data_IF_482371633302
#
_entry.id   IF_482371633302
#
_cell.length_a   1.000
_cell.length_b   1.000
_cell.length_c   1.000
_cell.angle_alpha   90.00
_cell.angle_beta   90.00
_cell.angle_gamma   90.00
#
_symmetry.space_group_name_H-M   'P 1'
#
loop_
_entity.id
_entity.type
_entity.pdbx_description
1 polymer ?
#
# COMPACT_ATOMS: atom_id res chain seq x y z
N UNK A 1 -2.17 -17.21 -11.27
CA UNK A 1 -2.68 -18.34 -10.91
C UNK A 1 -3.79 -19.00 -11.47
N UNK A 2 -4.31 -20.50 -11.47
CA UNK A 2 -5.60 -20.85 -12.07
C UNK A 2 -6.23 -21.60 -10.51
N UNK A 3 -7.32 -21.54 -10.99
CA UNK A 3 -8.53 -21.19 -9.64
C UNK A 3 -9.89 -22.62 -10.44
N UNK A 4 -9.74 -23.77 -10.37
CA UNK A 4 -10.76 -25.15 -10.74
C UNK A 4 -11.97 -24.71 -9.53
N UNK A 5 -13.36 -24.10 -11.00
CA UNK A 5 -14.70 -24.22 -9.90
C UNK A 5 -14.80 -25.07 -9.35
N UNK A 6 -15.30 -25.30 -7.99
CA UNK A 6 -16.06 -26.10 -7.13
C UNK A 6 -17.72 -26.00 -7.59
N UNK A 7 -18.68 -27.05 -6.80
CA UNK A 7 -19.97 -27.03 -6.93
C UNK A 7 -20.30 -25.92 -5.37
N UNK A 8 -21.50 -24.71 -6.06
CA UNK A 8 -21.56 -23.52 -4.80
C UNK A 8 -20.55 -22.39 -5.29
N UNK A 9 -19.79 -22.70 -5.99
CA UNK A 9 -18.15 -21.72 -6.05
C UNK A 9 -19.50 -20.47 -6.81
N UNK A 10 -19.03 -18.60 -6.74
CA UNK A 10 -19.43 -18.09 -7.49
C UNK A 10 -18.31 -16.79 -7.64
N UNK A 11 -18.43 -16.43 -9.19
CA UNK A 11 -17.15 -15.28 -9.33
C UNK A 11 -16.86 -14.20 -7.87
N UNK A 12 -18.30 -14.05 -7.44
CA UNK A 12 -17.64 -12.89 -6.36
C UNK A 12 -17.35 -13.82 -5.37
N UNK A 13 -17.51 -14.79 -4.79
CA UNK A 13 -17.09 -15.81 -3.41
C UNK A 13 -15.58 -15.76 -4.01
N UNK A 14 -14.80 -16.25 -5.10
CA UNK A 14 -13.88 -16.69 -5.77
C UNK A 14 -13.54 -15.12 -6.34
N UNK A 15 -14.02 -13.82 -6.54
CA UNK A 15 -13.01 -12.31 -6.52
C UNK A 15 -12.50 -12.38 -5.01
N UNK A 16 -13.47 -12.54 -4.19
CA UNK A 16 -13.25 -11.82 -2.59
C UNK A 16 -12.27 -12.71 -2.06
N UNK A 17 -12.33 -13.82 -2.51
CA UNK A 17 -11.04 -15.25 -2.12
C UNK A 17 -9.49 -14.65 -2.41
N UNK A 18 -10.14 -14.19 -3.83
CA UNK A 18 -8.15 -13.87 -4.07
C UNK A 18 -8.22 -12.38 -4.31
N UNK A 19 -8.54 -11.58 -3.90
CA UNK A 19 -8.66 -9.78 -3.25
C UNK A 19 -8.97 -9.22 -4.83
N UNK A 20 -9.77 -9.69 -5.51
CA UNK A 20 -9.79 -9.42 -7.12
C UNK A 20 -11.38 -8.73 -7.29
N UNK A 21 -11.31 -8.24 -8.55
CA UNK A 21 -13.34 -8.11 -8.70
C UNK A 21 -13.58 -9.19 -9.43
N UNK A 22 -15.00 -8.92 -9.68
CA UNK A 22 -15.67 -9.45 -10.34
C UNK A 22 -15.44 -9.60 -12.17
N UNK A 23 -15.70 -8.15 -12.19
CA UNK A 23 -14.92 -7.59 -13.70
C UNK A 23 -13.89 -7.89 -13.89
N UNK A 24 -13.40 -7.92 -13.55
CA UNK A 24 -11.54 -8.26 -13.90
C UNK A 24 -11.42 -9.68 -14.05
N UNK A 25 -11.59 -10.87 -13.56
CA UNK A 25 -11.81 -12.16 -12.75
C UNK A 25 -12.96 -12.59 -14.53
N UNK A 26 -13.66 -11.62 -14.96
CA UNK A 26 -14.60 -12.37 -16.26
C UNK A 26 -13.73 -11.07 -17.15
N UNK A 27 -13.26 -10.23 -17.35
CA UNK A 27 -11.96 -9.92 -18.32
C UNK A 27 -10.75 -10.42 -18.79
N UNK A 28 -10.31 -11.05 -17.88
CA UNK A 28 -9.05 -12.24 -17.47
C UNK A 28 -9.70 -13.27 -18.27
N UNK A 29 -10.73 -13.76 -18.15
CA UNK A 29 -11.02 -15.45 -18.62
C UNK A 29 -12.37 -15.05 -20.20
N UNK A 30 -12.64 -13.66 -20.52
CA UNK A 30 -13.19 -13.59 -21.54
C UNK A 30 -14.78 -14.03 -20.98
N UNK A 31 -15.06 -14.25 -19.65
CA UNK A 31 -16.65 -14.60 -19.47
C UNK A 31 -17.56 -13.25 -19.68
N UNK A 32 -18.86 -14.09 -20.64
CA UNK A 32 -19.74 -13.11 -20.50
C UNK A 32 -20.78 -12.96 -19.93
N UNK A 33 -20.73 -14.14 -18.76
CA UNK A 33 -22.04 -14.29 -17.57
C UNK A 33 -21.36 -14.07 -16.50
N UNK A 34 -22.07 -14.85 -15.42
CA UNK A 34 -21.88 -15.05 -13.71
C UNK A 34 -21.78 -16.50 -14.04
N UNK A 35 -22.48 -17.31 -14.66
CA UNK A 35 -23.02 -18.90 -14.43
C UNK A 35 -21.24 -19.32 -14.73
N UNK A 36 -21.35 -20.10 -13.37
CA UNK A 36 -19.87 -20.87 -13.04
C UNK A 36 -20.18 -22.47 -13.70
N UNK A 37 -19.59 -22.78 -14.11
CA UNK A 37 -19.82 -24.44 -14.12
C UNK A 37 -18.67 -25.46 -13.02
N UNK A 38 -18.99 -26.59 -12.49
CA UNK A 38 -17.94 -26.85 -11.50
C UNK A 38 -17.16 -27.68 -12.48
N UNK A 39 -15.71 -27.87 -12.10
CA UNK A 39 -14.57 -27.51 -12.96
C UNK A 39 -14.12 -26.89 -13.60
N UNK A 40 -14.80 -26.02 -14.45
CA UNK A 40 -14.55 -25.01 -15.53
C UNK A 40 -13.07 -24.47 -14.24
N UNK A 41 -11.81 -23.98 -15.28
CA UNK A 41 -10.81 -23.61 -14.94
C UNK A 41 -10.50 -22.02 -15.28
N UNK A 42 -10.48 -21.36 -14.47
CA UNK A 42 -10.49 -19.89 -14.08
C UNK A 42 -8.57 -19.29 -14.28
N UNK A 43 -8.49 -18.53 -14.37
CA UNK A 43 -7.32 -17.80 -14.52
C UNK A 43 -7.69 -16.46 -13.48
N UNK A 44 -6.90 -16.59 -12.05
CA UNK A 44 -6.77 -15.76 -11.38
C UNK A 44 -5.90 -14.73 -11.50
N UNK A 45 -5.89 -13.68 -11.33
CA UNK A 45 -5.00 -12.69 -10.75
C UNK A 45 -5.55 -11.79 -9.70
N UNK A 46 -4.40 -12.61 -8.52
CA UNK A 46 -4.60 -11.15 -7.14
C UNK A 46 -3.77 -10.22 -8.02
N UNK A 47 -4.41 -9.23 -8.11
CA UNK A 47 -3.93 -7.67 -8.16
C UNK A 47 -4.43 -7.41 -6.52
N UNK A 48 -3.29 -7.33 -5.68
CA UNK A 48 -3.36 -6.21 -4.50
C UNK A 48 -4.15 -4.83 -4.66
N UNK A 49 -5.80 -5.20 -3.99
CA UNK A 49 -6.71 -4.53 -4.43
C UNK A 49 -6.17 -3.23 -4.62
N UNK A 50 -7.45 -3.13 -5.87
CA UNK A 50 -7.49 -1.51 -6.81
C UNK A 50 -7.48 -0.75 -5.59
N UNK A 51 -6.52 0.20 -4.96
CA UNK A 51 -6.58 0.86 -4.03
C UNK A 51 -7.38 1.86 -3.75
N UNK A 52 -8.56 1.90 -3.30
CA UNK A 52 -9.50 3.17 -2.61
C UNK A 52 -7.90 3.85 -2.32
N UNK A 53 -7.76 4.84 -2.92
CA UNK A 53 -7.16 6.03 -3.20
C UNK A 53 -7.10 7.34 -3.36
N UNK A 54 -6.27 8.04 -2.70
CA UNK A 54 -6.67 9.82 -2.70
C UNK A 54 -5.31 10.15 -2.93
N UNK A 55 -5.30 12.14 -3.06
CA UNK A 55 -3.68 12.86 -3.15
C UNK A 55 -3.56 13.24 -1.87
N UNK A 56 -1.83 12.70 -1.61
CA UNK A 56 -1.41 13.82 -0.76
C UNK A 56 -0.45 14.54 -1.32
N UNK A 57 -0.79 15.82 -0.75
CA UNK A 57 0.45 17.00 -1.28
C UNK A 57 1.66 17.01 0.05
N UNK A 58 2.90 16.44 -0.30
CA UNK A 58 3.96 16.24 -0.02
C UNK A 58 4.09 17.78 0.96
N UNK A 59 4.34 17.98 2.33
CA UNK A 59 4.01 18.92 3.12
C UNK A 59 5.93 19.11 3.47
N UNK A 60 6.40 20.30 4.13
CA UNK A 60 7.86 20.71 4.61
C UNK A 60 8.08 19.25 5.67
N UNK A 61 9.35 18.89 5.80
CA UNK A 61 10.13 17.69 6.20
C UNK A 61 9.33 16.39 6.49
N UNK A 62 8.16 16.41 5.47
CA UNK A 62 7.81 14.86 4.93
C UNK A 62 8.75 13.83 4.20
N UNK A 63 8.51 12.77 4.33
CA UNK A 63 9.48 11.63 3.65
C UNK A 63 8.64 10.74 3.16
N UNK A 64 9.52 9.78 2.46
CA UNK A 64 8.51 8.35 1.67
C UNK A 64 7.61 7.79 2.82
N UNK A 65 9.08 8.04 3.19
CA UNK A 65 8.57 6.91 5.52
C UNK A 65 7.80 7.31 5.99
N UNK A 66 7.57 8.71 6.37
CA UNK A 66 6.68 9.45 7.11
C UNK A 66 5.23 9.34 6.49
N UNK A 67 5.65 9.30 5.29
CA UNK A 67 3.57 9.48 4.42
C UNK A 67 3.57 7.91 3.85
N UNK A 68 4.48 7.00 4.08
CA UNK A 68 3.93 5.84 3.97
C UNK A 68 3.07 5.21 4.91
N UNK A 69 3.97 5.68 6.22
CA UNK A 69 3.40 5.04 7.71
C UNK A 69 2.49 5.56 8.30
N UNK A 70 1.93 7.36 7.64
CA UNK A 70 0.60 7.79 7.13
C UNK A 70 -1.15 7.24 6.97
N UNK A 71 -0.26 6.35 5.92
CA UNK A 71 -1.32 5.75 4.92
C UNK A 71 -1.58 4.41 4.83
N UNK A 72 -0.75 3.19 6.27
CA UNK A 72 -0.65 2.37 6.43
C UNK A 72 0.16 1.48 5.22
N UNK A 73 1.08 2.14 4.36
CA UNK A 73 1.92 2.11 3.40
C UNK A 73 3.50 1.50 3.68
N UNK A 74 3.75 0.34 2.72
CA UNK A 74 4.78 0.47 2.68
C UNK A 74 5.75 1.44 1.91
N UNK A 75 7.33 1.73 2.10
CA UNK A 75 7.94 2.44 0.95
C UNK A 75 7.12 1.61 -0.18
N UNK A 76 7.66 0.96 0.01
CA UNK A 76 7.69 -0.41 -1.67
C UNK A 76 6.57 0.01 -2.49
N UNK A 77 5.14 -0.10 -1.56
CA UNK A 77 3.73 -0.04 -2.44
C UNK A 77 3.29 1.79 -2.81
N UNK A 78 4.25 2.43 -1.62
CA UNK A 78 4.00 3.78 -1.80
C UNK A 78 4.63 4.39 -3.44
N UNK A 79 6.01 3.60 -3.50
CA UNK A 79 6.39 3.94 -4.83
C UNK A 79 5.50 2.93 -6.14
N UNK A 80 5.13 2.50 -5.83
CA UNK A 80 4.22 1.47 -6.76
C UNK A 80 2.84 2.09 -7.88
N UNK A 81 2.96 2.71 -6.67
CA UNK A 81 1.19 3.44 -6.74
C UNK A 81 2.12 5.61 -7.60
N UNK A 82 2.97 5.04 -6.74
CA UNK A 82 3.67 6.77 -7.59
C UNK A 82 4.70 6.49 -8.22
N UNK A 83 4.91 6.01 -9.86
CA UNK A 83 6.09 5.44 -10.37
C UNK A 83 6.97 6.74 -10.09
N UNK A 84 7.86 6.58 -8.77
CA UNK A 84 8.63 7.29 -9.21
C UNK A 84 10.29 7.36 -9.51
N UNK A 85 10.94 8.30 -9.82
CA UNK A 85 12.36 8.49 -10.66
C UNK A 85 13.01 8.20 -9.32
N UNK A 86 12.93 8.83 -8.52
CA UNK A 86 13.83 9.11 -7.53
C UNK A 86 12.95 9.16 -6.06
N UNK A 87 13.82 8.70 -4.51
CA UNK A 87 13.27 8.63 -3.12
C UNK A 87 13.17 9.95 -2.94
N UNK A 88 13.75 11.42 -3.90
CA UNK A 88 13.51 12.77 -3.20
C UNK A 88 11.88 13.10 -3.48
N UNK A 89 11.68 13.58 -2.37
CA UNK A 89 10.13 14.22 -2.61
C UNK A 89 10.46 15.59 -2.58
N UNK A 90 9.42 16.57 -3.69
CA UNK A 90 9.46 18.04 -3.00
C UNK A 90 8.70 18.27 -2.32
N UNK A 91 8.67 19.50 -1.78
CA UNK A 91 7.33 20.22 -1.54
C UNK A 91 6.14 20.45 -2.25
N UNK A 92 4.82 19.90 -1.93
CA UNK A 92 4.00 20.36 -2.92
C UNK A 92 4.20 19.39 -3.72
N UNK A 93 4.65 18.12 -4.06
CA UNK A 93 4.47 17.06 -5.05
C UNK A 93 3.18 16.68 -4.35
N UNK A 94 2.27 15.92 -5.44
CA UNK A 94 0.89 14.75 -5.12
C UNK A 94 1.53 13.48 -5.54
N UNK A 95 1.57 13.08 -4.09
CA UNK A 95 1.33 11.06 -4.28
C UNK A 95 0.00 10.66 -3.86
N UNK A 96 -0.25 9.84 -4.89
CA UNK A 96 -1.50 8.75 -4.35
C UNK A 96 -1.04 7.73 -3.96
N UNK A 97 -1.85 7.84 -2.83
CA UNK A 97 -2.32 7.43 -1.44
C UNK A 97 -3.03 6.22 -1.34
N UNK A 98 -3.46 5.58 -0.18
CA UNK A 98 -4.39 4.46 0.32
C UNK A 98 -5.72 5.15 0.97
N UNK A 99 -6.34 5.60 0.51
CA UNK A 99 -7.47 6.35 0.83
C UNK A 99 -7.49 5.49 2.56
N UNK A 100 -7.18 5.79 3.55
CA UNK A 100 -7.78 5.52 4.60
C UNK A 100 -8.45 6.07 5.61
N UNK A 101 -9.80 5.37 5.47
CA UNK A 101 -10.56 6.10 6.54
C UNK A 101 -10.60 5.93 8.16
N UNK A 102 -9.66 7.06 8.22
CA UNK A 102 -9.31 7.17 10.07
C UNK A 102 -7.65 6.75 9.98
N UNK A 103 -7.24 7.88 10.54
CA UNK A 103 -5.38 7.31 11.05
C UNK A 103 -5.42 6.53 12.51
N UNK A 104 -5.03 5.21 12.87
CA UNK A 104 -4.32 4.49 13.60
C UNK A 104 -5.02 3.52 14.73
N UNK A 105 -4.90 2.37 13.57
CA UNK A 105 -4.45 1.02 14.28
C UNK A 105 -4.66 0.05 12.74
N UNK A 106 -3.41 -0.50 12.27
CA UNK A 106 -2.79 -1.43 13.54
C UNK A 106 -1.32 -1.16 13.17
N UNK A 107 -0.47 -1.61 13.74
CA UNK A 107 1.32 -1.57 13.90
C UNK A 107 1.56 -2.74 13.28
N UNK A 108 0.84 -3.55 12.45
CA UNK A 108 1.71 -5.34 11.87
C UNK A 108 2.28 -5.12 10.53
N UNK A 109 3.18 -4.54 10.11
CA UNK A 109 4.20 -5.49 9.13
C UNK A 109 5.48 -4.87 9.04
N UNK A 110 6.00 -5.22 10.35
CA UNK A 110 7.64 -5.33 10.80
C UNK A 110 8.14 -6.53 9.96
N UNK A 111 9.43 -6.17 8.62
CA UNK A 111 10.66 -7.36 8.75
C UNK A 111 11.74 -6.63 8.76
N UNK A 112 11.98 -7.04 9.90
CA UNK A 112 13.10 -6.81 10.48
C UNK A 112 14.52 -5.79 10.27
N UNK A 113 14.41 -4.91 10.64
CA UNK A 113 15.93 -4.58 11.40
C UNK A 113 16.03 -4.76 12.60
N UNK A 114 17.25 -5.32 13.62
CA UNK A 114 17.26 -5.36 14.73
C UNK A 114 17.33 -4.20 14.78
N UNK A 115 17.01 -3.89 16.18
CA UNK A 115 17.43 -2.29 17.25
C UNK A 115 18.46 -2.27 17.74
N UNK A 116 19.79 -2.06 16.84
CA UNK A 116 20.92 -1.41 17.53
C UNK A 116 21.27 -0.51 16.53
N UNK A 117 21.63 0.18 16.81
CA UNK A 117 22.30 1.78 16.84
C UNK A 117 21.59 2.78 17.99
N UNK A 118 22.29 2.51 19.56
CA UNK A 118 21.86 3.25 20.39
C UNK A 118 22.94 4.72 19.72
N UNK A 119 22.49 5.37 19.06
CA UNK A 119 22.46 7.32 18.73
C UNK A 119 22.03 7.91 20.31
N UNK A 120 23.06 8.17 21.05
CA UNK A 120 22.52 9.11 22.31
C UNK A 120 21.90 10.17 21.97
N UNK A 121 20.57 10.24 22.84
CA UNK A 121 20.08 11.64 22.51
C UNK A 121 21.07 13.05 22.46
N UNK A 122 20.90 13.82 21.42
CA UNK A 122 21.35 14.83 21.77
C UNK A 122 20.31 16.27 22.44
N UNK A 123 20.72 16.30 23.87
CA UNK A 123 20.26 16.94 24.98
C UNK A 123 19.55 18.54 23.80
N UNK A 124 18.37 18.84 24.05
CA UNK A 124 17.59 20.02 23.60
C UNK A 124 17.75 20.94 24.80
N UNK A 125 18.75 22.31 24.46
CA UNK A 125 18.42 23.04 26.04
C UNK A 125 18.55 24.48 25.38
N UNK A 126 17.55 24.94 24.96
CA UNK A 126 17.42 26.70 24.62
C UNK A 126 18.37 27.08 25.71
N UNK A 127 19.16 28.23 25.25
CA UNK A 127 19.77 29.37 25.87
C UNK A 127 21.40 29.47 26.13
N UNK A 128 22.00 30.77 25.33
CA UNK A 128 22.64 31.49 26.31
C UNK A 128 24.04 31.04 26.16
N UNK A 129 24.79 31.99 25.55
CA UNK A 129 26.33 32.73 25.79
C UNK A 129 27.34 32.22 24.85
N UNK A 130 28.41 32.88 24.36
CA UNK A 130 29.63 32.62 24.06
C UNK A 130 29.55 32.64 22.48
N UNK A 131 30.07 33.75 21.81
CA UNK A 131 31.32 34.56 21.61
C UNK A 131 32.28 33.67 21.71
N UNK A 132 33.11 34.46 20.46
CA UNK A 132 34.56 34.77 20.00
C UNK A 132 35.94 33.54 19.74
N UNK A 133 36.52 33.58 18.38
CA UNK A 133 37.40 33.02 17.53
C UNK A 133 36.93 32.00 17.27
#
# INVERSE_FOLDING_TARGET
>A
MIYTVRPGDTLFAIAQRYQTSVERLRQINQLTTDQLKPGQVLQVKVEEAALDTIRHRVLAGESLYSIARKYGLSVTELKQLNPLASSNLRIGQELTVKNVATPGSEAIFYHTVPRERLFPALPNDTNSLYRNW
#
